data_IF_377910139072
#
_entry.id   IF_377910139072
#
_cell.length_a   1.000
_cell.length_b   1.000
_cell.length_c   1.000
_cell.angle_alpha   90.00
_cell.angle_beta   90.00
_cell.angle_gamma   90.00
#
_symmetry.space_group_name_H-M   'P 1'
#
loop_
_entity.id
_entity.type
_entity.pdbx_description
1 polymer ?
#
# COMPACT_ATOMS: atom_id res chain seq x y z
N UNK A 1 -8.77 12.15 14.73
CA UNK A 1 -10.29 11.30 15.24
C UNK A 1 -10.24 10.05 14.65
N UNK A 2 -10.03 8.96 15.25
CA UNK A 2 -10.44 7.73 14.58
C UNK A 2 -11.91 8.09 14.06
N UNK A 3 -11.99 6.90 12.83
CA UNK A 3 -13.30 7.04 11.81
C UNK A 3 -13.03 5.63 11.12
N UNK A 4 -14.13 5.21 10.81
CA UNK A 4 -13.91 3.84 10.06
C UNK A 4 -13.61 4.47 8.66
N UNK A 5 -13.15 5.43 8.33
CA UNK A 5 -12.90 6.04 6.83
C UNK A 5 -10.93 6.07 7.52
N UNK A 6 -10.62 6.72 8.18
CA UNK A 6 -9.27 6.48 8.64
C UNK A 6 -9.01 4.87 8.64
N UNK A 7 -9.71 4.15 9.25
CA UNK A 7 -9.55 2.25 9.77
C UNK A 7 -9.22 1.97 8.26
N UNK A 8 -10.02 2.01 7.73
CA UNK A 8 -9.81 1.86 5.72
C UNK A 8 -8.43 2.24 5.01
N UNK A 9 -8.15 3.30 5.37
CA UNK A 9 -7.23 3.83 4.93
C UNK A 9 -5.95 2.66 5.14
N UNK A 10 -5.75 2.99 7.14
CA UNK A 10 -5.18 1.90 7.34
C UNK A 10 -4.48 0.76 7.29
N UNK A 11 -5.79 0.18 6.78
CA UNK A 11 -6.16 -1.14 6.06
C UNK A 11 -5.47 -1.10 5.24
N UNK A 12 -5.62 -0.39 4.28
CA UNK A 12 -5.11 -0.13 2.77
C UNK A 12 -3.00 -0.41 2.25
N UNK A 13 -2.87 0.40 3.51
CA UNK A 13 -1.50 1.02 3.95
C UNK A 13 -0.98 -0.48 4.11
N UNK A 14 -1.49 -1.06 5.23
CA UNK A 14 -1.25 -2.41 5.55
C UNK A 14 -1.02 -3.21 4.71
N UNK A 15 -2.27 -3.59 3.86
CA UNK A 15 -2.24 -4.39 2.45
C UNK A 15 -1.14 -4.18 1.28
N UNK A 16 -0.64 -2.66 0.97
CA UNK A 16 0.51 -2.36 0.66
C UNK A 16 1.49 -2.99 0.83
N UNK A 17 1.95 -2.62 2.35
CA UNK A 17 3.14 -3.19 3.22
C UNK A 17 3.28 -5.34 2.54
N UNK A 18 2.02 -5.53 2.64
CA UNK A 18 2.01 -7.32 2.99
C UNK A 18 2.46 -7.55 1.44
N UNK A 19 2.11 -7.07 0.45
CA UNK A 19 2.23 -6.95 -1.23
C UNK A 19 3.54 -6.99 -1.47
N UNK A 20 4.05 -5.81 -0.88
CA UNK A 20 5.57 -5.35 -1.14
C UNK A 20 6.90 -5.29 -0.77
N UNK A 21 6.52 -5.75 0.76
CA UNK A 21 7.32 -6.13 1.90
C UNK A 21 7.98 -4.94 2.36
N UNK A 22 7.75 -3.80 1.94
CA UNK A 22 8.27 -2.43 2.25
C UNK A 22 7.40 -1.81 3.47
N UNK A 23 7.95 -1.01 4.36
CA UNK A 23 7.39 -0.44 5.05
C UNK A 23 6.51 0.81 4.74
N UNK A 24 5.06 1.19 5.40
CA UNK A 24 4.09 1.92 4.80
C UNK A 24 4.75 3.37 4.62
N UNK A 25 5.35 3.67 6.00
CA UNK A 25 6.33 5.03 5.91
C UNK A 25 7.56 5.39 6.55
N UNK A 26 8.50 5.63 6.15
CA UNK A 26 9.57 5.92 6.88
C UNK A 26 10.26 7.18 7.64
N UNK A 27 10.39 7.22 8.65
CA UNK A 27 10.37 8.37 9.87
C UNK A 27 12.04 9.00 9.31
N UNK A 28 12.16 10.17 8.94
CA UNK A 28 13.28 10.77 8.97
C UNK A 28 13.89 11.23 9.97
N UNK A 29 15.64 11.64 10.48
CA UNK A 29 15.76 12.20 11.33
C UNK A 29 15.49 13.46 11.62
N UNK A 30 14.94 14.33 11.19
CA UNK A 30 14.18 15.32 11.13
C UNK A 30 12.53 15.96 11.22
N UNK A 31 12.19 14.08 11.78
CA UNK A 31 10.31 14.14 12.29
C UNK A 31 10.02 14.01 11.09
N UNK A 32 10.30 14.20 9.88
CA UNK A 32 9.24 14.25 8.67
C UNK A 32 9.05 12.75 8.30
N UNK A 33 7.80 12.01 8.33
CA UNK A 33 6.94 10.89 7.75
C UNK A 33 6.78 11.22 6.55
N UNK A 34 7.71 9.84 5.48
CA UNK A 34 7.16 9.95 3.85
C UNK A 34 6.22 8.78 3.50
N UNK A 35 5.37 8.77 3.21
CA UNK A 35 4.45 7.40 2.89
C UNK A 35 4.91 7.03 1.51
N UNK A 36 5.62 6.00 1.50
CA UNK A 36 5.80 5.12 0.59
C UNK A 36 4.93 5.38 -0.94
N UNK A 37 3.95 4.80 -0.49
CA UNK A 37 2.90 4.65 -1.21
C UNK A 37 2.21 5.71 -1.86
N UNK A 38 2.45 6.75 -1.56
CA UNK A 38 1.26 7.74 -1.79
C UNK A 38 1.78 8.48 -3.16
N UNK A 39 2.62 8.15 -4.30
CA UNK A 39 2.85 8.28 -5.18
C UNK A 39 2.23 6.96 -6.24
N UNK A 40 1.44 6.11 -5.68
CA UNK A 40 0.79 5.33 -6.47
C UNK A 40 -0.36 5.42 -7.19
N UNK A 41 -1.25 6.64 -6.66
CA UNK A 41 -2.57 7.13 -7.43
C UNK A 41 -3.27 6.01 -8.17
N UNK A 42 -3.79 5.01 -7.48
CA UNK A 42 -4.33 3.64 -7.92
C UNK A 42 -3.79 3.24 -9.05
N UNK A 43 -2.84 3.52 -9.46
CA UNK A 43 -1.91 2.91 -10.67
C UNK A 43 -1.01 1.32 -10.48
N UNK A 44 -1.89 0.21 -10.42
CA UNK A 44 -1.63 -1.08 -10.71
C UNK A 44 -0.83 -1.54 -11.21
N UNK A 45 -0.40 -1.36 -12.45
CA UNK A 45 0.95 -1.76 -12.80
C UNK A 45 2.15 -1.01 -12.24
N UNK A 46 1.98 -0.06 -11.97
CA UNK A 46 3.45 0.41 -10.74
C UNK A 46 3.34 -0.23 -9.44
N UNK A 47 2.60 -0.89 -8.72
CA UNK A 47 2.07 -1.66 -7.78
C UNK A 47 3.13 -2.74 -8.05
N UNK A 48 2.56 -3.33 -9.29
CA UNK A 48 2.96 -5.06 -9.17
C UNK A 48 4.24 -4.96 -9.35
N UNK A 49 4.81 -3.88 -10.03
CA UNK A 49 6.56 -3.75 -10.03
C UNK A 49 6.75 -3.31 -8.96
N UNK A 50 6.41 -3.35 -7.76
CA UNK A 50 6.98 -3.14 -6.20
C UNK A 50 6.59 -4.60 -5.51
N UNK A 51 5.59 -5.42 -6.20
CA UNK A 51 5.54 -6.32 -5.48
C UNK A 51 6.34 -7.53 -4.94
N UNK A 52 6.66 -7.97 -3.64
CA UNK A 52 7.78 -8.25 -3.39
C UNK A 52 7.89 -9.87 -4.09
N UNK A 53 8.76 -10.54 -4.76
CA UNK A 53 9.06 -11.36 -5.54
C UNK A 53 9.16 -12.83 -4.22
N UNK A 54 9.70 -12.57 -3.42
CA UNK A 54 9.62 -13.53 -1.99
C UNK A 54 8.05 -14.31 -1.79
N UNK A 55 6.99 -13.35 -2.22
CA UNK A 55 5.98 -13.53 -1.28
C UNK A 55 5.46 -14.56 -2.66
N UNK A 56 5.64 -15.13 -3.96
CA UNK A 56 5.32 -16.43 -4.70
C UNK A 56 3.96 -16.05 -4.60
N UNK A 57 3.14 -15.09 -4.68
CA UNK A 57 1.84 -15.12 -4.96
C UNK A 57 1.58 -15.45 -6.47
N UNK A 58 0.50 -15.99 -6.48
CA UNK A 58 -0.35 -16.11 -7.89
C UNK A 58 -0.41 -15.03 -8.44
N UNK A 59 -0.04 -14.44 -9.81
CA UNK A 59 0.03 -13.33 -9.91
C UNK A 59 -1.22 -12.44 -10.28
N UNK A 60 -2.55 -13.19 -10.34
CA UNK A 60 -3.95 -12.85 -9.88
C UNK A 60 -4.44 -12.34 -8.55
N UNK A 61 -3.86 -13.25 -7.60
CA UNK A 61 -3.95 -12.86 -6.27
C UNK A 61 -3.52 -11.23 -6.21
N UNK A 62 -2.18 -11.50 -6.40
CA UNK A 62 -1.68 -10.30 -6.14
C UNK A 62 -2.48 -8.63 -6.62
N UNK A 63 -2.47 -8.91 -7.90
CA UNK A 63 -3.42 -8.21 -8.59
C UNK A 63 -4.82 -7.66 -8.04
N UNK A 64 -5.29 -8.37 -7.66
CA UNK A 64 -6.90 -8.40 -6.77
C UNK A 64 -6.65 -7.88 -5.83
N UNK A 65 -5.85 -8.21 -4.96
CA UNK A 65 -5.85 -7.21 -3.56
C UNK A 65 -4.82 -6.20 -3.78
N UNK A 66 -4.07 -6.23 -4.39
CA UNK A 66 -3.57 -4.74 -5.13
C UNK A 66 -4.43 -3.69 -5.09
N UNK A 67 -5.71 -3.64 -6.09
CA UNK A 67 -6.70 -3.46 -6.25
C UNK A 67 -7.21 -2.72 -5.13
N UNK A 68 -7.15 -4.09 -4.19
CA UNK A 68 -8.21 -3.54 -2.76
C UNK A 68 -7.34 -2.30 -1.79
N UNK A 69 -6.35 -2.85 -2.17
CA UNK A 69 -5.40 -1.58 -1.38
C UNK A 69 -5.39 -0.60 -1.97
N UNK A 70 -5.44 -0.79 -3.38
CA UNK A 70 -5.58 0.94 -3.76
C UNK A 70 -6.94 2.04 -3.46
N UNK A 71 -7.74 1.01 -3.75
CA UNK A 71 -9.17 1.25 -3.13
C UNK A 71 -9.01 2.18 -1.92
N UNK A 72 -8.80 1.60 -1.10
CA UNK A 72 -8.72 1.62 0.54
C UNK A 72 -7.88 3.21 0.87
N UNK A 73 -6.34 3.09 0.34
CA UNK A 73 -5.28 3.83 0.33
C UNK A 73 -5.90 5.39 -0.39
N UNK A 74 -6.33 4.92 -2.24
CA UNK A 74 -6.39 6.40 -2.90
C UNK A 74 -7.94 6.79 -2.99
N UNK A 75 -8.87 6.30 -2.07
CA UNK A 75 -10.33 7.25 -2.15
C UNK A 75 -10.27 8.02 -1.44
N UNK A 76 -10.04 9.53 -1.91
CA UNK A 76 -10.51 10.64 -1.23
C UNK A 76 -12.15 10.90 -0.41
#
# INVERSE_FOLDING_TARGET
VVTEKSEVYSLGMVLLEVLTGRPPALQHPNGHIEYQFSHLNGDIPKLMAMVDPRGQWPPMLAEHVGRLALQCACEQ
#
